data_IF_826605474371
#
_entry.id   IF_826605474371
#
_cell.length_a   1.000
_cell.length_b   1.000
_cell.length_c   1.000
_cell.angle_alpha   90.00
_cell.angle_beta   90.00
_cell.angle_gamma   90.00
#
_symmetry.space_group_name_H-M   'P 1'
#
loop_
_entity.id
_entity.type
_entity.pdbx_description
1 polymer ?
#
# COMPACT_ATOMS: atom_id res chain seq x y z
N UNK A 1 -0.34 -1.34 11.51
CA UNK A 1 -1.25 -0.28 10.38
C UNK A 1 -0.38 0.75 10.79
N UNK A 2 0.23 1.30 9.81
CA UNK A 2 0.70 3.06 9.78
C UNK A 2 0.04 3.95 9.72
N UNK A 3 -1.30 3.91 10.66
CA UNK A 3 -2.15 5.63 10.30
C UNK A 3 -1.74 6.38 11.35
N UNK A 4 -1.34 7.23 10.91
CA UNK A 4 -0.97 8.21 11.84
C UNK A 4 -2.08 9.19 12.73
N UNK A 5 -2.12 9.96 13.86
CA UNK A 5 -3.48 9.95 14.22
C UNK A 5 -4.16 11.59 13.87
N UNK A 6 -3.41 11.84 12.65
CA UNK A 6 -3.72 13.04 11.83
C UNK A 6 -4.73 12.47 10.57
N UNK A 7 -4.58 11.22 10.62
CA UNK A 7 -5.32 10.75 9.22
C UNK A 7 -4.12 10.80 8.42
N UNK A 8 -3.37 10.96 8.22
CA UNK A 8 -2.55 10.91 7.29
C UNK A 8 -1.68 9.25 6.79
N UNK A 9 -1.68 9.22 5.64
CA UNK A 9 -1.34 7.83 5.25
C UNK A 9 -0.39 7.99 4.17
N UNK A 10 0.55 6.89 4.47
CA UNK A 10 1.70 7.24 3.57
C UNK A 10 1.70 5.80 2.48
N UNK A 11 3.17 5.77 1.67
CA UNK A 11 2.69 4.47 0.45
C UNK A 11 2.82 3.38 1.49
N UNK A 12 2.28 2.21 1.11
CA UNK A 12 3.09 1.16 1.31
C UNK A 12 3.85 0.06 0.32
N UNK A 13 5.07 -0.28 0.34
CA UNK A 13 5.57 -0.50 -0.76
C UNK A 13 6.67 -1.36 -0.21
N UNK A 14 6.69 -2.81 -0.66
CA UNK A 14 7.62 -4.13 -0.27
C UNK A 14 7.98 -4.12 1.37
N UNK A 15 6.80 -4.22 1.69
CA UNK A 15 6.19 -4.66 3.34
C UNK A 15 6.71 -3.62 4.49
N UNK A 16 6.22 -1.98 3.91
CA UNK A 16 6.89 -0.88 4.65
C UNK A 16 5.95 -0.08 4.07
N UNK A 17 5.80 0.77 5.61
CA UNK A 17 4.98 2.49 5.14
C UNK A 17 5.75 3.03 4.48
N UNK A 18 5.63 4.43 3.61
CA UNK A 18 7.10 5.15 3.89
C UNK A 18 6.33 6.58 2.64
N UNK A 19 6.92 7.85 3.25
CA UNK A 19 6.02 8.82 2.09
C UNK A 19 6.64 8.84 1.00
N UNK A 20 5.91 9.60 0.04
CA UNK A 20 6.59 9.89 -1.40
C UNK A 20 7.30 10.55 -1.25
N UNK A 21 8.32 9.98 -2.75
CA UNK A 21 9.71 10.52 -2.49
C UNK A 21 9.77 12.21 -2.09
N UNK A 22 9.03 12.99 -2.76
CA UNK A 22 8.51 14.33 -3.09
C UNK A 22 8.29 14.79 -1.65
N UNK A 23 7.32 13.78 -0.98
CA UNK A 23 6.84 14.16 0.54
C UNK A 23 5.59 14.48 0.49
N UNK A 24 4.89 14.85 -0.89
CA UNK A 24 3.66 15.73 -1.14
C UNK A 24 2.32 14.91 -0.79
N UNK A 25 1.42 15.64 -0.29
CA UNK A 25 0.06 14.61 0.16
C UNK A 25 -1.00 15.31 -1.01
N UNK A 26 -2.13 14.78 -0.85
CA UNK A 26 -3.18 15.33 -0.94
C UNK A 26 -4.58 15.14 -0.30
N UNK A 27 -5.42 16.14 -0.02
CA UNK A 27 -6.36 15.44 0.27
C UNK A 27 -7.48 14.51 -0.29
N UNK A 28 -8.45 13.78 0.56
CA UNK A 28 -9.34 13.31 0.38
C UNK A 28 -10.33 13.53 0.92
N UNK A 29 -11.58 13.56 0.25
CA UNK A 29 -12.86 14.24 0.62
C UNK A 29 -14.47 13.32 0.82
N UNK A 30 -15.04 13.46 1.57
CA UNK A 30 -15.99 12.76 1.61
C UNK A 30 -16.92 13.07 0.01
N UNK A 31 -17.89 11.90 -0.46
CA UNK A 31 -18.82 13.05 -1.75
C UNK A 31 -19.91 13.49 -0.91
N UNK A 32 -20.59 12.76 0.34
CA UNK A 32 -21.60 13.23 0.85
C UNK A 32 -21.45 14.35 1.64
N UNK A 33 -20.42 14.38 2.59
CA UNK A 33 -20.61 15.60 3.36
C UNK A 33 -19.55 16.74 3.06
N UNK A 34 -18.50 16.66 1.85
CA UNK A 34 -17.55 17.42 1.59
C UNK A 34 -16.41 16.99 2.71
N UNK A 35 -16.47 16.76 3.81
CA UNK A 35 -15.75 16.88 4.81
C UNK A 35 -14.37 16.01 4.49
N UNK A 36 -13.51 16.37 5.21
CA UNK A 36 -11.77 16.20 4.69
C UNK A 36 -11.69 14.45 5.70
N UNK A 37 -11.91 14.00 4.74
CA UNK A 37 -11.12 12.09 5.65
C UNK A 37 -10.27 12.02 6.06
N UNK A 38 -8.81 12.12 4.95
CA UNK A 38 -7.51 11.66 5.46
C UNK A 38 -6.88 12.96 4.35
N UNK A 39 -5.62 12.57 4.53
CA UNK A 39 -4.11 13.28 3.71
C UNK A 39 -3.27 11.79 3.08
N UNK A 40 -3.33 11.21 2.12
CA UNK A 40 -2.79 10.61 1.44
C UNK A 40 -1.50 10.59 0.76
N UNK A 41 -0.27 10.03 0.94
CA UNK A 41 0.92 10.27 -0.36
C UNK A 41 1.19 10.07 -1.37
N UNK A 42 1.16 11.07 -2.02
CA UNK A 42 1.01 11.31 -3.93
C UNK A 42 2.45 10.78 -4.04
N UNK A 43 2.42 9.69 -4.88
CA UNK A 43 3.53 8.49 -5.58
C UNK A 43 4.09 9.81 -6.79
N UNK A 44 5.23 9.42 -6.56
CA UNK A 44 5.98 9.96 -7.79
C UNK A 44 6.07 9.14 -9.02
N UNK A 45 6.54 9.00 -9.98
CA UNK A 45 6.83 8.13 -11.04
C UNK A 45 8.18 7.04 -10.35
N UNK A 46 8.71 7.96 -9.43
CA UNK A 46 9.90 6.93 -8.87
C UNK A 46 8.99 5.93 -8.20
N UNK A 47 8.30 6.72 -6.84
CA UNK A 47 7.64 5.63 -6.33
C UNK A 47 6.89 4.38 -6.82
N UNK A 48 6.14 4.94 -7.86
CA UNK A 48 5.11 4.03 -8.76
C UNK A 48 6.41 2.64 -9.28
N UNK A 49 7.69 2.96 -9.96
CA UNK A 49 8.81 2.16 -10.35
C UNK A 49 9.40 1.44 -9.15
N UNK A 50 9.61 1.58 -7.81
CA UNK A 50 9.78 1.24 -6.71
C UNK A 50 8.51 0.12 -6.61
N UNK A 51 7.75 0.74 -6.37
CA UNK A 51 6.36 -0.10 -5.97
C UNK A 51 6.23 -1.48 -7.39
N UNK A 52 6.35 -1.34 -8.33
CA UNK A 52 6.71 -2.44 -9.34
C UNK A 52 7.81 -2.61 -8.96
N UNK A 53 8.62 -2.63 -9.28
CA UNK A 53 10.09 -3.25 -8.72
C UNK A 53 10.14 -4.54 -7.47
N UNK A 54 9.85 -4.26 -6.54
CA UNK A 54 9.54 -4.98 -5.37
C UNK A 54 8.58 -5.77 -5.63
N UNK A 55 7.03 -5.71 -6.29
CA UNK A 55 6.24 -6.46 -7.27
C UNK A 55 6.57 -7.91 -7.78
N UNK A 56 7.99 -7.34 -9.02
CA UNK A 56 8.49 -8.20 -9.53
C UNK A 56 9.85 -9.26 -8.64
N UNK A 57 10.15 -8.78 -7.80
CA UNK A 57 11.38 -9.53 -7.18
C UNK A 57 10.55 -10.51 -6.12
N UNK A 58 9.46 -9.81 -5.31
CA UNK A 58 8.46 -11.27 -4.79
C UNK A 58 7.85 -11.95 -6.04
N UNK A 59 7.46 -11.59 -7.13
CA UNK A 59 6.78 -12.68 -7.63
C UNK A 59 7.41 -13.73 -7.98
N UNK A 60 8.78 -14.07 -8.07
CA UNK A 60 9.74 -15.13 -8.61
C UNK A 60 9.08 -16.33 -7.45
N UNK A 61 9.33 -15.54 -6.05
CA UNK A 61 9.25 -16.49 -4.74
C UNK A 61 7.64 -17.28 -4.82
N UNK A 62 6.91 -16.09 -5.62
CA UNK A 62 5.50 -16.38 -4.79
C UNK A 62 4.74 -17.32 -6.33
N UNK A 63 5.24 -17.36 -6.97
CA UNK A 63 5.05 -18.07 -8.60
C UNK A 63 5.61 -19.42 -7.97
N UNK A 64 6.44 -19.55 -7.65
CA UNK A 64 7.28 -21.14 -6.97
C UNK A 64 6.79 -21.57 -5.86
N UNK A 65 5.72 -21.12 -5.09
CA UNK A 65 4.81 -21.40 -4.47
C UNK A 65 3.85 -22.62 -4.94
N UNK A 66 3.80 -23.68 -3.76
CA UNK A 66 2.21 -24.44 -4.70
C UNK A 66 1.00 -23.48 -4.14
N UNK A 67 0.13 -24.30 -5.13
CA UNK A 67 -1.48 -23.83 -4.60
C UNK A 67 -1.97 -23.86 -3.80
N UNK A 68 -1.50 -25.13 -2.62
CA UNK A 68 -1.93 -25.21 -1.57
C UNK A 68 -1.60 -24.30 -0.60
N UNK A 69 -0.49 -23.96 -0.35
CA UNK A 69 0.71 -22.50 0.60
C UNK A 69 -0.42 -21.50 -0.28
N UNK A 70 -0.23 -20.75 -1.21
CA UNK A 70 -1.18 -19.65 -1.69
C UNK A 70 -2.50 -19.94 -1.11
N UNK A 71 -3.51 -20.89 -1.29
CA UNK A 71 -4.12 -20.62 -0.79
C UNK A 71 -4.62 -20.44 1.09
N UNK A 72 -3.82 -21.34 1.43
CA UNK A 72 -3.44 -20.96 2.98
C UNK A 72 -3.23 -19.59 3.36
N UNK A 73 -2.61 -18.40 2.37
CA UNK A 73 -2.00 -17.58 2.70
C UNK A 73 -3.40 -16.44 2.25
N UNK A 74 -4.15 -17.05 1.47
CA UNK A 74 -5.54 -16.23 1.37
C UNK A 74 -6.38 -16.45 2.13
N UNK A 75 -6.67 -17.19 2.72
CA UNK A 75 -7.08 -17.89 4.24
C UNK A 75 -6.61 -16.84 5.48
N UNK A 76 -6.01 -16.82 5.51
CA UNK A 76 -5.07 -16.10 6.52
C UNK A 76 -5.85 -14.61 6.25
N UNK A 77 -5.50 -13.78 5.16
CA UNK A 77 -6.26 -12.94 5.42
C UNK A 77 -7.52 -12.83 5.27
N UNK A 78 -8.80 -13.72 5.11
CA UNK A 78 -10.11 -13.45 5.04
C UNK A 78 -9.88 -13.86 7.09
N UNK A 79 -9.32 -14.44 7.73
CA UNK A 79 -9.56 -14.38 9.37
C UNK A 79 -9.18 -13.26 9.75
N UNK A 80 -8.26 -11.89 9.39
CA UNK A 80 -8.00 -10.68 10.11
C UNK A 80 -8.99 -9.47 10.00
#
# INVERSE_FOLDING_TARGET
MAKKPDNTYGLFINGEFRNAKDGKFFDTYSPATKEKIASVAEATKEDVDDAVNAAWAAFDSWKKLDKIKRAEILLKIADV
#
